data_IF_070990914998
#
_entry.id   IF_070990914998
#
_cell.length_a   1.000
_cell.length_b   1.000
_cell.length_c   1.000
_cell.angle_alpha   90.00
_cell.angle_beta   90.00
_cell.angle_gamma   90.00
#
_symmetry.space_group_name_H-M   'P 1'
#
loop_
_entity.id
_entity.type
_entity.pdbx_description
1 polymer ?
#
# COMPACT_ATOMS: atom_id res chain seq x y z
N UNK A 1 -1.92 20.37 8.41
CA UNK A 1 -0.61 19.57 8.00
C UNK A 1 -0.61 18.46 6.75
N UNK A 2 -0.31 18.51 5.80
CA UNK A 2 -0.21 18.15 4.63
C UNK A 2 -0.24 16.18 4.76
N UNK A 3 -1.03 16.10 3.77
CA UNK A 3 -1.56 14.30 3.51
C UNK A 3 -0.81 13.45 2.52
N UNK A 4 -0.49 12.17 2.36
CA UNK A 4 -0.14 11.89 0.96
C UNK A 4 -0.59 11.02 1.41
N UNK A 5 -0.71 10.04 0.03
CA UNK A 5 -1.66 8.71 -0.48
C UNK A 5 -0.59 8.52 -1.79
N UNK A 6 -0.10 7.44 -0.93
CA UNK A 6 0.74 6.30 -2.42
C UNK A 6 -0.05 5.39 -2.88
N UNK A 7 -0.62 5.31 -4.03
CA UNK A 7 -1.72 4.73 -4.39
C UNK A 7 -0.57 3.99 -5.68
N UNK A 8 0.14 2.70 -5.01
CA UNK A 8 1.10 2.30 -5.75
C UNK A 8 0.38 1.19 -6.55
N UNK A 9 1.01 1.21 -7.61
CA UNK A 9 0.48 0.37 -9.03
C UNK A 9 1.16 -0.37 -9.73
N UNK A 10 2.39 -0.15 -9.09
CA UNK A 10 3.78 -1.01 -9.95
C UNK A 10 3.86 -2.29 -9.10
N UNK A 11 4.49 -3.25 -10.06
CA UNK A 11 4.30 -4.71 -10.00
C UNK A 11 6.10 -4.58 -9.65
N UNK A 12 7.02 -3.89 -9.88
CA UNK A 12 8.02 -3.51 -9.94
C UNK A 12 8.81 -3.73 -8.30
N UNK A 13 9.60 -4.39 -7.73
CA UNK A 13 9.97 -4.74 -6.51
C UNK A 13 10.32 -3.30 -6.29
N UNK A 14 11.57 -3.31 -6.55
CA UNK A 14 12.95 -2.10 -6.16
C UNK A 14 12.16 -0.82 -6.31
N UNK A 15 11.23 -0.89 -7.44
CA UNK A 15 10.42 0.95 -7.55
C UNK A 15 9.22 1.30 -6.47
N UNK A 16 8.84 0.05 -6.57
CA UNK A 16 7.99 -0.46 -4.76
C UNK A 16 8.83 -0.02 -3.63
N UNK A 17 10.12 -0.53 -3.21
CA UNK A 17 10.38 0.28 -2.18
C UNK A 17 11.11 1.53 -1.97
N UNK A 18 11.01 2.26 -2.86
CA UNK A 18 10.56 3.91 -2.68
C UNK A 18 9.38 4.35 -2.58
N UNK A 19 8.66 3.94 -2.43
CA UNK A 19 7.13 4.20 -2.30
C UNK A 19 7.43 3.89 -0.65
N UNK A 20 8.02 2.70 -0.33
CA UNK A 20 8.00 2.53 1.54
C UNK A 20 8.99 3.34 1.86
N UNK A 21 10.10 3.41 0.99
CA UNK A 21 11.02 4.52 1.77
C UNK A 21 10.62 5.78 1.94
N UNK A 22 10.00 6.57 0.86
CA UNK A 22 9.51 7.82 1.20
C UNK A 22 8.46 7.84 2.01
N UNK A 23 7.46 6.86 1.80
CA UNK A 23 6.47 7.25 3.52
C UNK A 23 6.78 6.86 4.60
N UNK A 24 8.44 6.14 4.75
CA UNK A 24 8.37 5.96 5.53
C UNK A 24 9.09 7.47 5.87
N UNK A 25 9.92 8.34 5.32
CA UNK A 25 10.50 9.35 5.78
C UNK A 25 10.00 10.77 5.34
N UNK A 26 8.63 10.40 4.82
CA UNK A 26 7.18 11.54 5.78
C UNK A 26 6.99 11.25 6.53
N UNK A 27 6.88 10.12 7.37
CA UNK A 27 6.27 10.01 8.43
C UNK A 27 6.88 10.72 9.39
N UNK A 28 7.88 9.74 9.18
CA UNK A 28 9.25 10.50 10.47
C UNK A 28 9.42 11.97 10.37
N UNK A 29 9.05 12.56 9.53
CA UNK A 29 8.84 14.22 9.40
C UNK A 29 7.88 15.01 9.77
N UNK A 30 6.55 14.10 10.14
CA UNK A 30 5.45 14.93 10.77
C UNK A 30 4.14 14.28 9.82
N UNK A 31 4.68 13.92 8.90
CA UNK A 31 3.00 13.84 7.61
C UNK A 31 2.30 12.70 7.76
N UNK A 32 0.92 13.31 7.84
CA UNK A 32 -0.07 11.91 7.76
C UNK A 32 0.54 11.25 6.23
N UNK A 33 0.80 9.78 6.39
CA UNK A 33 0.86 9.13 5.14
C UNK A 33 0.02 8.14 4.92
N UNK A 34 -0.53 7.86 3.99
CA UNK A 34 -1.08 6.21 3.29
C UNK A 34 -0.29 5.36 2.27
N UNK A 35 -0.56 4.02 2.17
CA UNK A 35 0.30 3.28 1.39
C UNK A 35 -1.58 2.48 0.89
N UNK A 36 -1.43 2.28 -0.55
CA UNK A 36 -2.42 1.68 -1.00
C UNK A 36 -1.93 0.62 -1.62
N UNK A 37 -1.59 -0.53 -1.56
CA UNK A 37 -1.23 -1.73 -2.66
C UNK A 37 -2.49 -2.24 -4.08
N UNK A 38 -2.44 -1.64 -4.89
CA UNK A 38 -3.72 -1.79 -6.20
C UNK A 38 -2.67 -2.27 -7.10
N UNK A 39 -3.51 -2.57 -8.23
CA UNK A 39 -3.17 -3.68 -9.72
C UNK A 39 -1.86 -4.46 -9.34
N UNK A 40 -0.81 -4.50 -9.58
CA UNK A 40 0.14 -5.57 -9.96
C UNK A 40 1.01 -5.47 -9.08
N UNK A 41 0.63 -4.56 -7.92
CA UNK A 41 1.46 -4.14 -6.55
C UNK A 41 0.87 -5.24 -5.87
N UNK A 42 -0.30 -5.44 -5.41
CA UNK A 42 -0.43 -6.71 -4.93
C UNK A 42 0.36 -8.24 -4.63
N UNK A 43 0.91 -8.35 -5.78
CA UNK A 43 1.67 -9.31 -5.88
C UNK A 43 2.98 -9.15 -5.25
N UNK A 44 3.27 -8.20 -4.84
CA UNK A 44 4.56 -7.58 -3.70
C UNK A 44 4.60 -7.96 -2.31
N UNK A 45 3.13 -7.95 -1.97
CA UNK A 45 2.90 -8.02 -0.47
C UNK A 45 2.99 -9.54 -0.03
N UNK A 46 2.87 -10.77 -0.42
CA UNK A 46 3.45 -11.96 -0.26
C UNK A 46 5.22 -12.03 -0.46
N UNK A 47 6.01 -11.26 -1.11
CA UNK A 47 7.12 -11.11 -1.04
C UNK A 47 7.43 -10.59 -0.17
N UNK A 48 6.96 -9.61 0.61
CA UNK A 48 7.99 -8.19 1.40
C UNK A 48 7.12 -8.93 2.60
N UNK A 49 6.09 -9.77 2.60
CA UNK A 49 5.92 -10.34 3.64
C UNK A 49 6.63 -12.07 4.40
N UNK A 50 7.12 -12.01 3.20
CA UNK A 50 8.49 -13.48 3.39
C UNK A 50 10.05 -12.46 3.22
N UNK A 51 9.98 -11.69 2.91
CA UNK A 51 11.29 -11.34 2.72
C UNK A 51 11.93 -10.45 4.26
N UNK A 52 10.04 -9.60 5.26
CA UNK A 52 10.69 -9.18 6.39
C UNK A 52 11.68 -8.09 5.90
N UNK A 53 11.88 -7.03 5.01
CA UNK A 53 13.04 -6.39 4.38
C UNK A 53 12.49 -4.92 5.78
N UNK A 54 14.07 -4.76 6.18
CA UNK A 54 13.37 -3.39 7.05
C UNK A 54 12.45 -2.31 7.16
N UNK A 55 12.15 -1.90 5.88
CA UNK A 55 11.44 -1.17 5.59
C UNK A 55 10.32 -1.11 5.07
N UNK A 56 10.23 -2.71 4.75
CA UNK A 56 8.41 -2.83 5.11
C UNK A 56 7.85 -3.19 6.46
N UNK A 57 8.48 -3.98 6.89
CA UNK A 57 8.71 -3.42 8.14
C UNK A 57 7.65 -2.62 9.16
N UNK A 58 8.88 -1.41 8.89
CA UNK A 58 8.89 -0.38 9.21
C UNK A 58 7.78 0.33 9.23
N UNK A 59 7.19 0.11 7.55
CA UNK A 59 5.92 0.89 7.24
C UNK A 59 4.66 0.29 7.94
N UNK A 60 4.80 -1.11 8.22
CA UNK A 60 3.46 -1.86 8.54
C UNK A 60 3.47 -1.23 10.20
N UNK A 61 4.47 -1.70 11.27
CA UNK A 61 4.25 -1.40 12.25
C UNK A 61 4.26 0.19 12.54
N UNK A 62 4.45 1.28 11.72
CA UNK A 62 3.81 2.68 11.80
C UNK A 62 2.65 2.60 11.19
N UNK A 63 2.10 1.22 10.61
CA UNK A 63 0.29 2.00 10.36
C UNK A 63 0.61 2.27 9.20
N UNK A 64 1.22 2.75 8.20
CA UNK A 64 1.57 3.55 7.19
C UNK A 64 0.97 2.85 6.10
N UNK A 65 0.13 1.22 5.84
CA UNK A 65 -0.26 0.61 5.27
C UNK A 65 -1.88 0.49 4.96
N UNK A 66 -2.61 1.25 4.14
CA UNK A 66 -3.86 1.53 4.46
C UNK A 66 -4.35 0.56 3.96
N UNK A 67 -3.86 -0.78 3.02
CA UNK A 67 -4.76 -1.53 2.76
C UNK A 67 -3.91 -2.06 1.20
N UNK A 68 -4.52 -3.31 0.65
CA UNK A 68 -4.97 -4.32 0.03
C UNK A 68 -5.83 -4.24 -1.20
N UNK A 69 -6.16 -3.78 -2.66
CA UNK A 69 -7.11 -3.83 -3.38
C UNK A 69 -7.66 -5.50 -3.26
N UNK A 70 -8.63 -5.46 -3.15
CA UNK A 70 -9.40 -6.81 -3.03
C UNK A 70 -9.74 -7.53 -4.04
N UNK A 71 -10.04 -6.97 -4.85
CA UNK A 71 -10.42 -7.40 -6.82
C UNK A 71 -8.96 -7.79 -7.71
N UNK A 72 -7.79 -6.72 -7.32
CA UNK A 72 -6.51 -7.17 -7.70
C UNK A 72 -5.72 -8.54 -6.97
N UNK A 73 -6.07 -8.90 -5.41
CA UNK A 73 -5.89 -9.96 -5.07
C UNK A 73 -6.33 -10.88 -5.14
N UNK A 74 -7.20 -10.83 -6.00
CA UNK A 74 -8.28 -12.16 -6.37
C UNK A 74 -7.63 -12.12 -7.68
N UNK A 75 -7.74 -11.38 -9.06
CA UNK A 75 -7.41 -11.26 -10.14
C UNK A 75 -6.03 -12.13 -10.39
N UNK A 76 -4.54 -11.06 -9.38
CA UNK A 76 -3.88 -11.78 -9.25
C UNK A 76 -3.32 -12.92 -8.81
N UNK A 77 -4.10 -13.92 -8.27
CA UNK A 77 -3.86 -14.80 -7.70
C UNK A 77 -3.42 -15.08 -6.47
N UNK A 78 -3.53 -14.41 -5.14
CA UNK A 78 -2.76 -13.86 -4.54
C UNK A 78 -3.65 -13.76 -2.75
N UNK A 79 -4.70 -13.65 -3.24
CA UNK A 79 -6.08 -13.29 -1.93
C UNK A 79 -5.87 -14.14 -0.59
N UNK A 80 -5.22 -15.45 -0.60
CA UNK A 80 -5.00 -16.64 0.38
C UNK A 80 -3.98 -15.70 1.11
N UNK A 81 -2.82 -15.20 -0.12
CA UNK A 81 -1.43 -14.74 0.88
C UNK A 81 -1.28 -13.38 1.42
N UNK A 82 -2.44 -12.65 0.59
CA UNK A 82 -2.71 -11.18 1.25
C UNK A 82 -3.45 -11.57 2.96
N UNK A 83 -4.36 -12.39 2.47
CA UNK A 83 -5.31 -12.50 3.86
C UNK A 83 -4.32 -13.03 5.24
N UNK A 84 -3.60 -13.77 5.23
CA UNK A 84 -2.44 -14.10 5.97
C UNK A 84 -1.16 -12.82 6.42
N UNK A 85 -1.54 -11.86 5.20
CA UNK A 85 -0.59 -10.86 5.80
C UNK A 85 -1.29 -9.58 6.78
N UNK A 86 -2.40 -10.00 7.04
CA UNK A 86 -3.59 -9.14 8.23
C UNK A 86 -3.67 -7.99 8.00
N UNK A 87 -3.06 -7.22 6.46
CA UNK A 87 -3.77 -6.27 5.74
C UNK A 87 -5.12 -5.55 5.96
N UNK A 88 -5.80 -4.59 5.63
CA UNK A 88 -7.09 -4.64 5.26
C UNK A 88 -6.89 -4.87 3.65
N UNK A 89 -8.04 -5.71 3.27
CA UNK A 89 -8.84 -5.66 1.92
C UNK A 89 -9.97 -4.86 1.77
N UNK A 90 -9.48 -3.50 0.84
CA UNK A 90 -9.94 -2.53 0.89
C UNK A 90 -10.94 -2.55 -0.76
N UNK A 91 -12.32 -2.62 -0.45
CA UNK A 91 -13.04 -2.76 -1.47
C UNK A 91 -14.10 -1.33 -2.13
N UNK A 92 -13.47 -0.48 -1.41
CA UNK A 92 -14.74 0.68 -1.01
C UNK A 92 -14.76 1.18 -2.70
N UNK A 93 -14.58 0.82 -3.48
CA UNK A 93 -14.78 1.64 -5.37
C UNK A 93 -16.16 0.67 -6.26
N UNK A 94 -15.92 -0.29 -6.80
CA UNK A 94 -15.97 -1.11 -7.84
C UNK A 94 -15.15 -2.68 -6.89
N UNK A 95 -15.18 -2.78 -6.36
CA UNK A 95 -14.51 -4.38 -5.63
C UNK A 95 -12.96 -4.12 -5.35
N UNK A 96 -12.37 -2.75 -6.14
CA UNK A 96 -11.10 -2.02 -5.79
C UNK A 96 -10.83 -1.61 -4.55
N UNK A 97 -9.78 -0.73 -4.73
CA UNK A 97 -9.42 0.25 -3.60
C UNK A 97 -9.26 1.49 -4.25
N UNK A 98 -10.73 2.06 -3.50
CA UNK A 98 -11.00 3.43 -3.91
C UNK A 98 -9.91 4.84 -3.46
N UNK A 99 -9.60 6.00 -4.42
CA UNK A 99 -9.50 6.70 -3.60
C UNK A 99 -10.16 7.80 -3.05
N UNK A 100 -11.32 7.55 -3.17
CA UNK A 100 -12.26 8.76 -3.03
C UNK A 100 -12.32 9.54 -1.30
N UNK A 101 -12.32 8.43 -0.33
CA UNK A 101 -12.06 8.99 0.85
C UNK A 101 -11.38 9.51 1.21
N UNK A 102 -10.33 9.53 0.21
CA UNK A 102 -8.50 10.24 0.28
C UNK A 102 -8.79 12.02 -0.33
N UNK A 103 -9.50 11.95 -1.46
CA UNK A 103 -9.81 12.73 -2.49
C UNK A 103 -9.28 14.39 -1.80
N UNK A 104 -10.30 14.94 -0.60
CA UNK A 104 -10.21 16.60 -0.27
C UNK A 104 -9.20 16.56 0.72
N UNK A 105 -8.61 15.52 1.05
CA UNK A 105 -7.67 15.90 2.52
C UNK A 105 -5.99 15.44 2.33
N UNK A 106 -5.76 14.18 1.22
CA UNK A 106 -4.46 13.56 0.65
C UNK A 106 -4.11 14.22 -0.85
N UNK A 107 -2.94 14.64 -0.72
CA UNK A 107 -2.52 14.29 -2.33
C UNK A 107 -1.68 13.19 -2.69
N UNK A 108 -2.20 12.91 -3.74
CA UNK A 108 -2.44 11.54 -4.10
C UNK A 108 -1.32 11.15 -5.18
N UNK A 109 -0.28 10.55 -5.15
CA UNK A 109 0.62 10.21 -5.85
C UNK A 109 0.35 8.96 -6.16
N UNK A 110 0.17 8.43 -7.95
CA UNK A 110 0.00 7.16 -8.18
C UNK A 110 1.81 6.99 -8.53
N UNK A 111 2.01 5.56 -8.78
CA UNK A 111 2.85 4.90 -9.04
C UNK A 111 2.89 3.43 -9.77
#
# INVERSE_FOLDING_TARGET
>A
MKKYLFYGMTGEKMCFQHILMNAVDLSEKGYEVKIIFEGASVKLVPVFEEEKTPIYVKAKEKGLIAGVCFACAKVMNVYDEVVKSELELINDMMGHAGIAKYADEYEVISM
#
